data_IF_819739508719
#
_entry.id   IF_819739508719
#
_cell.length_a   1.000
_cell.length_b   1.000
_cell.length_c   1.000
_cell.angle_alpha   90.00
_cell.angle_beta   90.00
_cell.angle_gamma   90.00
#
_symmetry.space_group_name_H-M   'P 1'
#
loop_
_entity.id
_entity.type
_entity.pdbx_description
1 polymer ?
#
# COMPACT_ATOMS: atom_id res chain seq x y z
N UNK A 1 -22.31 18.86 -7.92
CA UNK A 1 -21.24 18.37 -8.24
C UNK A 1 -20.89 17.53 -6.67
N UNK A 2 -20.49 16.46 -7.08
CA UNK A 2 -19.85 15.73 -6.07
C UNK A 2 -18.64 15.57 -5.87
N UNK A 3 -17.75 15.73 -4.73
CA UNK A 3 -16.33 15.58 -4.61
C UNK A 3 -15.89 14.81 -3.10
N UNK A 4 -14.61 14.98 -3.47
CA UNK A 4 -14.59 13.96 -2.28
C UNK A 4 -14.53 15.36 -1.19
N UNK A 5 -14.61 15.22 0.74
CA UNK A 5 -14.39 15.72 1.66
C UNK A 5 -13.48 14.91 2.35
N UNK A 6 -12.19 15.78 2.97
CA UNK A 6 -11.06 15.66 3.66
C UNK A 6 -10.91 16.65 4.88
N UNK A 7 -11.52 15.65 6.27
CA UNK A 7 -11.19 16.33 7.57
C UNK A 7 -9.70 17.40 7.02
N UNK A 8 -9.89 18.75 7.78
CA UNK A 8 -8.37 19.05 8.32
C UNK A 8 -7.80 18.55 9.40
N UNK A 9 -6.63 18.52 9.03
CA UNK A 9 -5.96 18.11 10.72
C UNK A 9 -4.65 20.03 10.89
N UNK A 10 -5.13 20.03 12.08
CA UNK A 10 -4.53 21.14 13.22
C UNK A 10 -2.83 20.75 13.55
N UNK A 11 -1.83 21.43 13.21
CA UNK A 11 -0.58 21.36 13.84
C UNK A 11 0.36 20.53 12.78
N UNK A 12 0.07 20.10 11.74
CA UNK A 12 0.85 19.24 11.20
C UNK A 12 1.98 19.81 9.84
N UNK A 13 3.35 19.87 9.96
CA UNK A 13 3.92 20.49 9.07
C UNK A 13 4.31 19.17 8.05
N UNK A 14 4.81 19.77 7.16
CA UNK A 14 5.54 18.93 5.60
C UNK A 14 6.89 18.12 5.82
N UNK A 15 7.00 16.65 5.61
CA UNK A 15 7.69 16.08 6.31
C UNK A 15 9.65 16.55 6.11
N UNK A 16 9.41 17.07 4.77
CA UNK A 16 10.80 17.69 4.70
C UNK A 16 11.46 18.90 5.90
N UNK A 17 10.09 19.51 6.13
CA UNK A 17 10.24 19.98 8.02
C UNK A 17 10.93 19.51 9.10
N UNK A 18 10.33 18.62 9.38
CA UNK A 18 10.85 17.89 10.45
C UNK A 18 11.99 16.92 10.05
N UNK A 19 12.46 15.93 8.93
CA UNK A 19 13.58 15.51 8.81
C UNK A 19 14.79 16.29 8.87
N UNK A 20 14.47 17.67 8.31
CA UNK A 20 15.74 18.74 8.98
C UNK A 20 16.24 18.82 10.10
N UNK A 21 15.10 18.86 11.02
CA UNK A 21 14.86 19.26 12.37
C UNK A 21 15.31 17.78 12.76
N UNK A 22 15.25 16.86 12.07
CA UNK A 22 16.01 15.17 13.29
C UNK A 22 17.27 15.04 12.38
N UNK A 23 17.93 16.07 11.72
CA UNK A 23 18.54 15.86 11.65
C UNK A 23 20.02 16.94 11.75
N UNK A 24 19.38 17.95 12.47
CA UNK A 24 20.02 18.85 13.38
C UNK A 24 19.93 18.03 14.98
N UNK A 25 19.04 17.87 15.09
CA UNK A 25 18.44 17.17 16.58
C UNK A 25 18.26 15.69 16.83
N UNK A 26 18.62 14.38 16.89
CA UNK A 26 17.77 13.35 16.51
C UNK A 26 16.84 13.09 17.60
N UNK A 27 15.97 12.31 17.45
CA UNK A 27 14.68 11.86 18.59
C UNK A 27 15.10 11.38 18.53
N UNK A 28 14.77 11.63 20.70
CA UNK A 28 14.90 10.25 21.42
C UNK A 28 14.18 8.80 21.26
N UNK A 29 15.34 7.59 21.53
CA UNK A 29 14.92 6.65 21.06
C UNK A 29 13.65 5.95 21.37
N UNK A 30 12.69 6.20 22.21
CA UNK A 30 11.28 6.25 22.27
C UNK A 30 10.48 6.56 21.39
N UNK A 31 10.79 7.98 20.72
CA UNK A 31 10.05 8.56 19.75
C UNK A 31 10.24 8.14 18.36
N UNK A 32 11.72 7.92 18.20
CA UNK A 32 12.20 7.22 16.41
C UNK A 32 11.54 6.14 16.65
N UNK A 33 11.39 5.34 17.52
CA UNK A 33 9.98 3.63 17.99
C UNK A 33 8.89 4.29 17.61
N UNK A 34 8.12 5.26 17.65
CA UNK A 34 6.85 5.35 17.60
C UNK A 34 6.70 6.31 15.95
N UNK A 35 8.10 6.96 15.67
CA UNK A 35 8.02 7.66 14.54
C UNK A 35 7.99 6.33 13.08
N UNK A 36 9.47 5.32 13.53
CA UNK A 36 9.17 4.26 12.33
C UNK A 36 7.62 3.55 12.24
N UNK A 37 6.65 3.20 13.56
CA UNK A 37 5.58 2.69 13.41
C UNK A 37 4.74 3.03 12.56
N UNK A 38 4.86 4.55 12.93
CA UNK A 38 3.73 5.19 12.03
C UNK A 38 4.13 5.19 10.59
N UNK A 39 5.86 5.42 10.18
CA UNK A 39 6.64 5.05 9.02
C UNK A 39 5.93 4.06 8.27
N UNK A 40 6.00 3.04 8.60
CA UNK A 40 5.70 1.58 8.18
C UNK A 40 4.03 1.88 7.83
N UNK A 41 3.61 2.32 8.26
CA UNK A 41 1.88 2.52 8.19
C UNK A 41 1.47 3.02 6.86
N UNK A 42 2.41 4.62 6.70
CA UNK A 42 2.56 5.21 5.85
C UNK A 42 3.14 4.42 4.70
N UNK A 43 4.02 3.70 4.58
CA UNK A 43 4.03 2.63 3.59
C UNK A 43 3.49 1.20 3.19
N UNK A 44 2.81 1.25 4.28
CA UNK A 44 1.85 0.19 3.84
C UNK A 44 0.52 0.65 3.20
N UNK A 45 0.28 1.55 3.70
CA UNK A 45 -0.96 2.63 2.89
C UNK A 45 -0.92 2.95 1.60
N UNK A 46 0.78 3.63 1.10
CA UNK A 46 0.61 4.08 -0.05
C UNK A 46 1.23 2.81 -1.41
N UNK A 47 1.43 1.94 -0.46
CA UNK A 47 1.76 0.03 -1.21
C UNK A 47 0.25 -0.66 -1.34
N UNK A 48 -0.54 -0.30 -0.49
CA UNK A 48 -1.87 -0.63 -0.50
C UNK A 48 -2.90 -0.18 0.43
N UNK A 49 -4.30 0.16 -0.39
CA UNK A 49 -4.31 1.73 -0.04
C UNK A 49 -5.48 1.48 1.14
N UNK A 50 -5.47 1.25 2.10
CA UNK A 50 -5.69 1.61 3.39
C UNK A 50 -5.70 1.39 4.49
N UNK A 51 -5.46 2.30 5.40
CA UNK A 51 -5.03 2.33 6.88
C UNK A 51 -4.97 3.47 7.84
N UNK A 52 -5.46 3.32 8.89
CA UNK A 52 -5.36 4.75 9.90
C UNK A 52 -5.84 4.43 11.27
N UNK A 53 -4.87 4.20 12.08
CA UNK A 53 -5.00 4.00 13.93
C UNK A 53 -4.05 5.18 14.37
N UNK A 54 -4.71 5.77 15.65
CA UNK A 54 -3.99 6.74 16.31
C UNK A 54 -3.82 6.39 17.86
N UNK A 55 -2.18 6.46 18.31
CA UNK A 55 -2.17 6.66 19.94
C UNK A 55 -1.51 7.80 20.29
N UNK A 56 -1.18 8.60 20.73
CA UNK A 56 -0.23 9.67 21.29
C UNK A 56 0.85 9.50 21.24
N UNK A 57 1.73 9.99 20.57
CA UNK A 57 2.89 10.48 19.84
C UNK A 57 3.08 10.78 18.78
N UNK A 58 4.10 11.43 18.28
CA UNK A 58 4.67 11.96 16.76
C UNK A 58 3.49 10.93 15.91
N UNK A 59 2.73 11.77 14.83
CA UNK A 59 2.10 11.18 14.31
C UNK A 59 2.07 12.13 12.40
N UNK A 60 2.04 10.69 12.06
CA UNK A 60 2.06 11.43 10.47
C UNK A 60 0.59 11.15 9.77
N UNK A 61 -0.01 12.14 8.68
CA UNK A 61 -0.97 12.00 8.65
C UNK A 61 -0.72 12.02 6.47
N UNK A 62 -1.48 11.13 6.20
CA UNK A 62 -1.32 10.81 4.46
C UNK A 62 -2.65 11.28 4.02
N UNK A 63 -1.99 12.56 3.19
CA UNK A 63 -3.01 13.53 2.45
C UNK A 63 -2.62 13.25 1.15
N UNK A 64 -4.07 13.87 0.72
CA UNK A 64 -3.45 13.65 -1.03
C UNK A 64 -3.72 12.57 -1.74
N UNK A 65 -4.37 10.96 -1.66
CA UNK A 65 -4.44 10.08 -1.85
C UNK A 65 -5.47 10.06 -3.46
N UNK A 66 -5.47 10.97 -3.96
CA UNK A 66 -6.34 11.30 -4.86
C UNK A 66 -5.84 10.50 -6.22
N UNK A 67 -4.42 10.14 -6.42
CA UNK A 67 -4.15 9.69 -7.46
C UNK A 67 -4.24 8.16 -7.25
N UNK A 68 -4.57 7.34 -6.15
CA UNK A 68 -4.13 6.39 -5.90
C UNK A 68 -4.89 5.21 -6.62
N UNK A 69 -4.91 3.78 -6.96
CA UNK A 69 -5.57 2.95 -7.58
C UNK A 69 -5.39 2.58 -8.76
N UNK A 70 -4.14 2.71 -9.66
CA UNK A 70 -4.36 2.89 -10.90
C UNK A 70 -4.81 1.19 -11.62
N UNK A 71 -5.35 1.44 -12.84
CA UNK A 71 -5.59 -0.10 -13.72
C UNK A 71 -4.35 -0.85 -14.19
N UNK A 72 -2.64 0.09 -14.27
CA UNK A 72 -1.94 -0.69 -14.70
C UNK A 72 -1.02 -0.74 -13.76
N UNK A 73 -0.05 -1.27 -13.81
CA UNK A 73 1.32 -0.52 -13.11
C UNK A 73 2.30 0.09 -14.42
N UNK A 74 2.86 1.06 -13.82
CA UNK A 74 3.47 2.47 -15.21
C UNK A 74 4.34 1.83 -16.12
N UNK A 75 4.23 2.27 -17.38
CA UNK A 75 4.90 1.72 -17.74
C UNK A 75 6.48 2.15 -17.98
N UNK A 76 6.63 2.91 -17.25
CA UNK A 76 7.92 3.79 -17.04
C UNK A 76 8.00 4.32 -15.51
N UNK A 77 8.88 4.80 -14.99
CA UNK A 77 9.08 5.21 -13.58
C UNK A 77 8.70 6.71 -14.05
N UNK A 78 7.54 7.28 -14.26
CA UNK A 78 7.04 8.22 -14.02
C UNK A 78 7.18 8.75 -12.67
N UNK A 79 8.11 9.85 -11.82
CA UNK A 79 8.23 10.68 -10.88
C UNK A 79 6.92 10.83 -9.87
N UNK A 80 6.02 9.73 -9.79
CA UNK A 80 5.68 9.81 -8.09
C UNK A 80 6.86 8.65 -7.40
N UNK A 81 7.78 8.91 -7.27
CA UNK A 81 8.69 8.88 -5.96
C UNK A 81 7.35 8.20 -5.10
N UNK A 82 7.29 7.14 -4.75
CA UNK A 82 7.54 7.18 -2.66
C UNK A 82 8.27 7.79 -2.28
N UNK A 83 7.69 9.27 -2.67
CA UNK A 83 8.45 10.52 -1.49
C UNK A 83 9.32 10.31 -0.51
N UNK A 84 8.92 9.44 0.26
CA UNK A 84 9.44 9.20 1.33
C UNK A 84 10.72 8.23 1.43
N UNK A 85 11.20 7.83 0.28
CA UNK A 85 12.54 7.10 0.03
C UNK A 85 13.80 7.72 -0.45
N UNK A 86 13.16 8.57 -0.47
CA UNK A 86 13.98 9.88 -0.55
C UNK A 86 14.13 10.71 0.58
N UNK A 87 13.19 11.04 1.39
CA UNK A 87 13.11 11.67 2.55
C UNK A 87 13.51 10.79 3.95
N UNK A 88 13.19 9.50 3.49
CA UNK A 88 13.60 8.37 5.00
C UNK A 88 14.76 7.64 4.67
N UNK A 89 16.03 7.64 4.57
CA UNK A 89 16.77 6.80 3.79
C UNK A 89 16.89 5.63 4.75
N UNK A 90 17.37 5.82 6.23
CA UNK A 90 17.57 5.11 7.56
C UNK A 90 16.13 4.33 7.67
N UNK A 91 14.75 4.97 7.62
CA UNK A 91 13.61 3.80 8.08
C UNK A 91 13.44 3.08 6.80
N UNK A 92 13.84 3.34 5.82
CA UNK A 92 13.53 2.25 4.78
C UNK A 92 13.94 0.90 4.60
N UNK A 93 15.03 1.22 5.11
CA UNK A 93 15.97 -0.18 5.47
C UNK A 93 15.74 -0.60 6.80
N UNK A 94 15.12 -0.19 7.92
CA UNK A 94 14.47 -0.71 8.67
C UNK A 94 13.19 -2.07 8.24
N UNK A 95 13.79 -3.73 8.72
CA UNK A 95 12.42 -4.11 8.27
C UNK A 95 11.25 -4.16 8.88
N UNK A 96 10.08 -4.55 8.40
CA UNK A 96 8.65 -4.08 9.18
C UNK A 96 9.04 -4.68 10.36
N UNK A 97 8.25 -3.97 11.66
CA UNK A 97 8.89 -3.94 13.14
C UNK A 97 7.87 -5.38 13.26
N UNK A 98 7.41 -6.07 14.55
CA UNK A 98 6.47 -7.13 14.73
C UNK A 98 5.13 -6.50 15.25
N UNK A 99 5.25 -5.43 15.49
CA UNK A 99 3.82 -4.44 15.91
C UNK A 99 2.97 -4.22 14.38
N UNK A 100 3.89 -4.23 13.31
CA UNK A 100 3.41 -3.58 11.56
C UNK A 100 2.77 -5.00 11.16
N UNK A 101 3.62 -6.07 11.74
CA UNK A 101 3.36 -7.95 11.23
C UNK A 101 2.04 -8.02 11.58
N UNK A 102 1.96 -8.43 13.31
CA UNK A 102 0.99 -8.56 14.19
C UNK A 102 -0.51 -8.21 13.69
N UNK A 103 -0.22 -7.13 13.65
CA UNK A 103 -1.56 -5.79 12.82
C UNK A 103 -2.05 -6.12 11.80
N UNK A 104 -1.08 -6.36 11.07
CA UNK A 104 -1.75 -6.24 9.18
C UNK A 104 -1.66 -7.24 8.25
N UNK A 105 -0.30 -8.79 9.10
CA UNK A 105 -0.34 -9.79 7.78
C UNK A 105 -1.56 -11.04 8.22
N UNK A 106 -2.23 -10.90 9.53
CA UNK A 106 -3.81 -11.79 9.62
C UNK A 106 -4.67 -11.42 8.88
N UNK A 107 -4.51 -10.15 8.43
CA UNK A 107 -5.82 -9.30 7.28
C UNK A 107 -5.42 -9.70 5.93
N UNK A 108 -4.24 -9.09 5.91
CA UNK A 108 -3.64 -9.79 4.31
C UNK A 108 -3.85 -10.90 4.02
N UNK A 109 -3.66 -12.07 4.79
CA UNK A 109 -3.18 -13.36 4.78
C UNK A 109 -4.72 -14.19 3.92
N UNK A 110 -5.77 -13.10 4.94
CA UNK A 110 -7.17 -13.63 4.90
C UNK A 110 -7.44 -13.19 3.11
N UNK A 111 -7.88 -14.33 2.75
CA UNK A 111 -8.97 -14.39 1.15
C UNK A 111 -9.87 -13.38 1.30
N UNK A 112 -11.42 -13.59 2.17
CA UNK A 112 -12.45 -13.00 2.85
C UNK A 112 -12.70 -11.69 2.83
N UNK A 113 -11.03 -11.29 3.50
CA UNK A 113 -11.22 -9.68 4.44
C UNK A 113 -10.56 -9.06 2.76
N UNK A 114 -9.97 -9.60 2.03
CA UNK A 114 -9.36 -8.94 0.36
C UNK A 114 -10.54 -9.12 -0.27
N UNK A 115 -11.50 -9.76 -0.34
CA UNK A 115 -12.46 -9.67 -1.22
C UNK A 115 -13.52 -9.10 -0.33
N UNK A 116 -13.78 -8.88 0.36
CA UNK A 116 -14.52 -7.62 1.11
C UNK A 116 -14.03 -6.73 0.74
N UNK A 117 -13.18 -6.20 1.39
CA UNK A 117 -12.42 -4.85 0.47
C UNK A 117 -12.51 -4.46 -1.07
N UNK A 118 -12.66 -5.88 -1.51
CA UNK A 118 -12.54 -5.30 -3.38
C UNK A 118 -14.00 -4.61 -3.61
N UNK A 119 -15.34 -5.57 -2.64
CA UNK A 119 -16.73 -5.05 -2.81
C UNK A 119 -16.64 -3.97 -2.10
N UNK A 120 -16.46 -3.46 -1.06
CA UNK A 120 -16.25 -2.27 -1.05
C UNK A 120 -16.08 -1.41 -1.12
N UNK A 121 -14.93 -1.39 -2.32
CA UNK A 121 -14.13 -0.50 -3.40
C UNK A 121 -15.01 -0.42 -4.42
N UNK A 122 -15.51 -1.44 -4.47
CA UNK A 122 -17.09 -1.72 -6.07
C UNK A 122 -17.88 -0.74 -5.64
N UNK A 123 -18.81 -0.97 -4.71
CA UNK A 123 -19.96 0.30 -4.24
C UNK A 123 -19.37 1.54 -4.16
N UNK A 124 -18.72 1.35 -3.64
CA UNK A 124 -17.74 3.23 -3.57
C UNK A 124 -17.37 3.49 -5.16
N UNK A 125 -17.06 2.91 -6.09
CA UNK A 125 -16.50 3.22 -7.07
C UNK A 125 -17.62 3.73 -8.40
N UNK A 126 -18.56 2.32 -8.27
CA UNK A 126 -19.76 2.47 -9.02
C UNK A 126 -20.78 3.45 -8.90
N UNK A 127 -20.49 4.29 -7.90
CA UNK A 127 -21.38 5.48 -7.69
C UNK A 127 -21.05 6.72 -8.74
N UNK A 128 -19.63 6.80 -9.48
CA UNK A 128 -19.11 7.74 -10.53
C UNK A 128 -20.27 7.36 -11.70
N UNK A 129 -20.47 8.34 -12.45
CA UNK A 129 -21.35 8.25 -13.31
C UNK A 129 -20.58 7.67 -15.01
N UNK A 130 -18.90 8.00 -14.97
CA UNK A 130 -18.07 7.15 -15.73
C UNK A 130 -17.65 5.81 -15.33
N UNK A 131 -17.69 5.66 -14.53
CA UNK A 131 -17.55 4.17 -13.72
C UNK A 131 -17.88 2.88 -15.01
N UNK A 132 -16.78 2.11 -15.30
CA UNK A 132 -16.07 1.47 -16.44
C UNK A 132 -15.67 -0.16 -15.13
N UNK A 133 -16.35 -0.66 -15.57
CA UNK A 133 -16.59 -2.29 -14.72
C UNK A 133 -15.17 -3.04 -14.91
N UNK A 134 -14.60 -3.14 -16.22
CA UNK A 134 -13.13 -3.74 -17.07
C UNK A 134 -12.53 -2.31 -16.25
N UNK A 135 -12.25 -1.87 -16.27
CA UNK A 135 -11.21 -0.59 -15.28
C UNK A 135 -11.19 -0.74 -14.24
N UNK A 136 -12.45 -1.21 -13.52
CA UNK A 136 -12.33 -1.32 -11.97
C UNK A 136 -11.60 -2.52 -11.72
N UNK A 137 -12.17 -3.30 -12.20
CA UNK A 137 -11.17 -4.93 -12.01
C UNK A 137 -10.03 -5.30 -12.91
N UNK A 138 -9.12 -4.38 -13.50
CA UNK A 138 -7.94 -4.10 -13.75
C UNK A 138 -7.23 -3.02 -12.92
N UNK A 139 -8.38 -2.18 -11.94
CA UNK A 139 -7.25 -1.83 -10.70
C UNK A 139 -7.43 -2.82 -9.50
N UNK A 140 -8.23 -3.63 -9.90
CA UNK A 140 -8.44 -4.75 -8.41
C UNK A 140 -7.57 -5.49 -8.83
N UNK A 141 -7.23 -5.89 -9.85
CA UNK A 141 -6.08 -6.88 -10.41
C UNK A 141 -4.51 -6.39 -10.05
N UNK A 142 -4.74 -4.71 -9.81
CA UNK A 142 -3.04 -4.45 -9.37
C UNK A 142 -3.51 -4.58 -7.93
N UNK A 143 -4.38 -4.19 -7.28
CA UNK A 143 -4.52 -4.12 -5.88
C UNK A 143 -4.12 -5.40 -5.49
N UNK A 144 -4.55 -6.69 -5.30
CA UNK A 144 -4.70 -7.67 -5.37
C UNK A 144 -2.99 -8.57 -5.45
N UNK A 145 -1.95 -7.88 -6.65
CA UNK A 145 -0.98 -8.07 -6.95
C UNK A 145 -0.05 -7.30 -5.67
N UNK A 146 -0.26 -6.34 -5.49
CA UNK A 146 0.41 -5.12 -4.29
C UNK A 146 0.08 -6.22 -2.78
N UNK A 147 -1.07 -6.84 -2.41
CA UNK A 147 -1.54 -7.27 -0.94
C UNK A 147 -0.69 -8.67 -0.95
N UNK A 148 0.07 -9.46 -2.59
CA UNK A 148 0.46 -10.19 -2.71
C UNK A 148 2.42 -9.84 -2.16
N UNK A 149 2.45 -8.92 -2.71
CA UNK A 149 4.17 -8.47 -2.49
C UNK A 149 3.95 -8.25 -1.16
N UNK A 150 2.86 -7.41 -0.79
CA UNK A 150 3.17 -7.16 0.69
C UNK A 150 3.31 -7.97 1.71
N UNK A 151 1.93 -8.82 1.38
CA UNK A 151 2.10 -10.02 2.86
C UNK A 151 3.43 -10.87 2.28
N UNK A 152 3.74 -11.42 1.24
CA UNK A 152 5.35 -11.73 1.20
C UNK A 152 6.38 -11.41 2.03
N UNK A 153 6.00 -10.28 2.08
CA UNK A 153 7.49 -9.07 2.83
C UNK A 153 7.14 -8.90 4.12
N UNK A 154 5.93 -9.25 4.39
CA UNK A 154 6.09 -9.14 5.93
C UNK A 154 6.41 -10.03 6.34
N UNK A 155 5.68 -12.00 5.47
CA UNK A 155 5.90 -13.24 6.37
C UNK A 155 7.76 -12.62 6.15
N UNK A 156 8.48 -12.88 5.13
CA UNK A 156 10.09 -12.69 4.92
C UNK A 156 10.55 -11.61 6.06
N UNK A 157 10.25 -10.69 6.71
CA UNK A 157 10.85 -9.67 7.28
C UNK A 157 11.68 -8.83 6.38
N UNK A 158 10.85 -8.26 5.54
CA UNK A 158 11.73 -7.19 4.29
C UNK A 158 11.56 -6.00 5.24
N UNK A 159 12.55 -5.21 4.57
CA UNK A 159 12.32 -3.58 4.93
C UNK A 159 11.58 -3.28 3.50
N UNK A 160 11.23 -1.70 3.72
CA UNK A 160 10.19 -1.01 2.82
C UNK A 160 10.36 -1.08 1.66
N UNK A 161 11.95 -0.76 1.44
CA UNK A 161 13.45 -0.64 0.33
C UNK A 161 13.36 -2.37 -0.43
N UNK A 162 13.12 -3.19 0.43
CA UNK A 162 13.35 -4.72 0.11
C UNK A 162 11.74 -4.83 -0.49
N UNK A 163 10.93 -4.26 -0.28
CA UNK A 163 9.47 -4.70 -0.76
C UNK A 163 9.16 -3.82 -1.72
N UNK A 164 9.49 -2.58 -2.70
CA UNK A 164 9.31 -1.74 -3.78
C UNK A 164 10.22 -2.36 -4.53
N UNK A 165 11.45 -3.24 -4.32
CA UNK A 165 12.33 -4.17 -5.13
C UNK A 165 12.17 -4.98 -5.61
N UNK A 166 10.29 -6.07 -4.80
CA UNK A 166 9.66 -7.07 -5.31
C UNK A 166 9.82 -6.74 -6.72
N UNK A 167 9.26 -8.08 -7.55
CA UNK A 167 8.88 -8.16 -9.12
C UNK A 167 7.33 -7.71 -8.74
N UNK A 168 7.02 -6.74 -9.73
CA UNK A 168 5.92 -6.53 -9.77
C UNK A 168 4.78 -7.66 -10.45
N UNK A 169 3.55 -7.92 -9.69
CA UNK A 169 2.68 -8.67 -9.87
C UNK A 169 1.20 -8.62 -10.16
N UNK A 170 0.75 -8.85 -11.24
CA UNK A 170 -0.81 -9.02 -10.86
C UNK A 170 -1.68 -10.07 -10.81
N UNK A 171 -2.54 -9.84 -10.12
CA UNK A 171 -3.34 -10.62 -9.98
C UNK A 171 -5.04 -11.24 -10.26
N UNK A 172 -5.14 -11.48 -11.71
CA UNK A 172 -6.44 -11.45 -12.02
C UNK A 172 -7.37 -12.64 -11.95
N UNK A 173 -8.92 -12.16 -11.64
CA UNK A 173 -9.53 -13.67 -11.81
C UNK A 173 -9.77 -13.93 -12.53
N UNK A 174 -9.74 -15.46 -12.75
CA UNK A 174 -9.89 -16.54 -13.42
C UNK A 174 -11.11 -16.84 -14.47
N UNK A 175 -11.57 -15.95 -15.41
CA UNK A 175 -12.88 -16.22 -16.52
C UNK A 175 -13.29 -17.85 -16.09
N UNK A 176 -13.26 -18.44 -15.06
CA UNK A 176 -14.55 -19.46 -15.32
C UNK A 176 -15.86 -19.26 -15.53
N UNK A 177 -16.37 -19.00 -16.68
CA UNK A 177 -18.30 -18.80 -17.05
C UNK A 177 -18.39 -20.30 -16.85
N UNK A 178 -19.10 -20.67 -15.59
CA UNK A 178 -20.36 -21.70 -15.69
C UNK A 178 -20.81 -21.42 -14.23
N UNK A 179 -22.34 -21.62 -14.81
CA UNK A 179 -23.20 -21.45 -13.45
C UNK A 179 -22.90 -22.87 -12.27
N UNK A 180 -22.61 -22.56 -11.31
CA UNK A 180 -23.70 -23.60 -10.28
C UNK A 180 -22.63 -24.63 -9.50
N UNK A 181 -21.37 -24.18 -9.11
CA UNK A 181 -20.44 -25.38 -8.38
C UNK A 181 -19.71 -24.60 -7.62
N UNK A 182 -19.50 -24.94 -6.49
CA UNK A 182 -18.56 -24.19 -5.09
C UNK A 182 -17.25 -24.99 -5.81
N UNK A 183 -16.95 -23.38 -6.02
CA UNK A 183 -14.92 -23.52 -6.81
C UNK A 183 -14.57 -22.83 -5.47
N UNK A 184 -13.31 -23.95 -5.17
CA UNK A 184 -12.77 -23.56 -3.88
C UNK A 184 -11.87 -22.36 -4.27
N UNK A 185 -11.12 -21.03 -3.34
CA UNK A 185 -11.23 -20.01 -3.92
C UNK A 185 -9.64 -19.96 -4.33
N UNK A 186 -9.01 -21.14 -3.96
CA UNK A 186 -7.76 -21.29 -4.57
C UNK A 186 -7.75 -20.92 -5.70
N UNK A 187 -8.69 -21.50 -6.82
CA UNK A 187 -8.60 -21.97 -8.08
C UNK A 187 -8.83 -20.93 -8.91
N UNK A 188 -9.90 -19.58 -8.35
CA UNK A 188 -10.10 -18.40 -8.40
C UNK A 188 -9.09 -17.58 -9.22
N UNK A 189 -7.88 -17.43 -9.31
CA UNK A 189 -6.91 -16.39 -9.55
C UNK A 189 -5.58 -16.91 -9.88
N UNK A 190 -5.28 -15.95 -11.49
CA UNK A 190 -4.21 -15.71 -12.11
C UNK A 190 -3.19 -14.82 -11.80
N UNK A 191 -1.98 -15.35 -11.17
CA UNK A 191 -0.91 -14.47 -10.83
C UNK A 191 0.28 -14.09 -12.56
N UNK A 192 0.62 -13.23 -12.90
CA UNK A 192 1.01 -12.96 -13.69
C UNK A 192 2.28 -12.15 -13.03
N UNK A 193 3.50 -12.44 -13.29
CA UNK A 193 4.95 -11.87 -13.03
C UNK A 193 5.24 -10.74 -13.77
N UNK A 194 5.93 -9.87 -14.03
CA UNK A 194 6.51 -9.17 -14.72
C UNK A 194 7.70 -8.57 -14.14
N UNK A 195 8.84 -9.80 -14.43
CA UNK A 195 10.40 -9.89 -14.66
C UNK A 195 11.24 -8.80 -15.38
N UNK A 196 10.74 -7.65 -15.52
CA UNK A 196 12.06 -6.96 -15.41
C UNK A 196 12.78 -6.55 -14.51
N UNK A 197 14.62 -6.04 -14.67
CA UNK A 197 15.26 -5.91 -13.82
C UNK A 197 14.25 -5.08 -12.32
N UNK A 198 14.32 -5.09 -11.25
CA UNK A 198 13.98 -4.56 -10.08
C UNK A 198 14.44 -3.07 -10.56
N UNK A 199 13.87 -1.87 -10.67
CA UNK A 199 14.61 -0.67 -10.92
C UNK A 199 15.12 -0.32 -9.73
N UNK A 200 15.32 -0.69 -8.42
CA UNK A 200 15.85 -0.58 -7.70
C UNK A 200 17.46 -1.46 -6.83
N UNK A 201 17.77 -1.66 -8.68
CA UNK A 201 18.54 -2.43 -8.59
C UNK A 201 20.31 -1.92 -8.20
N UNK A 202 19.98 -0.41 -8.51
CA UNK A 202 21.30 -0.01 -8.06
C UNK A 202 21.63 0.86 -7.09
N UNK A 203 20.69 0.94 -6.00
CA UNK A 203 20.56 1.60 -4.42
C UNK A 203 21.44 1.07 -3.33
#
# INVERSE_FOLDING_TARGET
QVGSFQLFVEGYKEADYWLRKFEADPLPENTRKEFQSQFERLVILDYDSQWTITKESVKIAAIDNGLAFPFKHPDEWRACKYVFFNHFPFETKVPFSQETRDLVLPRLSDMNFVQDLCEDLYELFKTDKGFDKATFENQMSVMRGQILNLTQALKDEKSPIQLVQMPRVIVERSSTGSQGRIVHLSNAFTQTFHSRKPFFSSW
#
